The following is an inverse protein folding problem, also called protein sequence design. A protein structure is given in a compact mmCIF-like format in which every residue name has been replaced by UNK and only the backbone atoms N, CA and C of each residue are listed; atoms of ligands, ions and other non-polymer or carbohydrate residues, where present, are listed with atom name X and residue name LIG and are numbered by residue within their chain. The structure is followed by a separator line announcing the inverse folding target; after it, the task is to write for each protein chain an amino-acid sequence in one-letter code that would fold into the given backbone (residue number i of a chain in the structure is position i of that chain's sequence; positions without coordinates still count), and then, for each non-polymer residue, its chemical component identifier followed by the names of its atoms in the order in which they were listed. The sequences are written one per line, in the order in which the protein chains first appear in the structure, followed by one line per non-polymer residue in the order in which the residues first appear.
data_IF_852049594381
#
_entry.id   IF_852049594381
#
_cell.length_a   1.000
_cell.length_b   1.000
_cell.length_c   1.000
_cell.angle_alpha   90.00
_cell.angle_beta   90.00
_cell.angle_gamma   90.00
#
_symmetry.space_group_name_H-M   'P 1'
#
loop_
_entity.id
_entity.type
_entity.pdbx_description
1 polymer ?
#
# COMPACT_ATOMS: atom_id res chain seq x y z
N UNK A 1 1.32 -6.73 1.25
CA UNK A 1 0.12 -7.14 2.31
C UNK A 1 -0.44 -6.00 2.48
N UNK A 2 -1.95 -6.37 2.14
CA UNK A 2 -2.59 -4.77 1.92
C UNK A 2 -3.24 -4.68 3.21
N UNK A 3 -3.52 -3.35 3.66
CA UNK A 3 -4.05 -3.45 4.59
C UNK A 3 -5.41 -2.39 4.58
N UNK A 4 -6.81 -2.54 4.45
CA UNK A 4 -7.93 -2.61 4.58
C UNK A 4 -8.90 -2.04 5.43
N UNK A 5 -8.88 -0.76 5.31
CA UNK A 5 -9.79 0.21 6.63
C UNK A 5 -11.27 -0.21 5.86
N UNK A 6 -11.82 -1.05 6.41
CA UNK A 6 -13.41 -1.43 6.56
C UNK A 6 -14.25 -1.05 8.04
N UNK A 7 -15.52 -0.80 7.73
CA UNK A 7 -16.30 -0.66 8.92
C UNK A 7 -16.76 -2.03 9.60
N UNK A 8 -17.46 -3.25 9.19
CA UNK A 8 -17.69 -4.43 9.15
C UNK A 8 -16.96 -5.38 9.10
N UNK A 9 -15.86 -6.03 8.93
CA UNK A 9 -15.60 -7.27 8.70
C UNK A 9 -13.99 -7.61 8.98
N UNK A 10 -13.47 -8.42 9.99
CA UNK A 10 -11.52 -8.50 9.86
C UNK A 10 -11.68 -9.01 8.24
N UNK A 11 -10.38 -8.97 7.75
CA UNK A 11 -9.45 -9.35 6.69
C UNK A 11 -8.88 -10.83 7.39
N UNK A 12 -9.15 -12.12 7.17
CA UNK A 12 -8.38 -13.19 7.37
C UNK A 12 -6.90 -13.02 7.43
N UNK A 13 -6.66 -13.87 8.07
CA UNK A 13 -4.48 -13.64 8.53
C UNK A 13 -4.04 -13.98 6.94
N UNK A 14 -4.18 -14.65 6.31
CA UNK A 14 -4.09 -14.60 4.45
C UNK A 14 -5.07 -14.81 3.76
N UNK A 15 -5.13 -13.65 3.11
CA UNK A 15 -5.70 -13.38 2.05
C UNK A 15 -5.11 -13.34 0.81
N UNK A 16 -5.33 -13.66 -0.43
CA UNK A 16 -5.02 -13.89 -1.35
C UNK A 16 -5.17 -12.46 -2.20
N UNK A 17 -4.57 -12.34 -3.67
CA UNK A 17 -4.83 -11.64 -4.34
C UNK A 17 -6.61 -11.38 -5.12
N UNK A 18 -7.39 -12.58 -4.96
CA UNK A 18 -8.75 -12.82 -5.79
C UNK A 18 -9.53 -12.58 -4.43
N UNK A 19 -9.60 -13.08 -3.28
CA UNK A 19 -9.99 -13.32 -1.57
C UNK A 19 -10.21 -11.83 -1.74
N UNK A 20 -9.36 -10.84 -2.08
CA UNK A 20 -9.10 -9.60 -1.46
C UNK A 20 -9.84 -8.68 -2.22
N UNK A 21 -10.02 -8.81 -3.91
CA UNK A 21 -10.61 -8.07 -4.75
C UNK A 21 -11.84 -8.73 -4.63
N UNK A 22 -12.50 -9.87 -4.42
CA UNK A 22 -14.10 -10.46 -4.46
C UNK A 22 -14.74 -10.31 -3.16
N UNK A 23 -14.26 -10.04 -2.03
CA UNK A 23 -14.82 -9.83 -0.82
C UNK A 23 -14.37 -8.49 0.46
N UNK A 24 -13.25 -8.19 -0.62
CA UNK A 24 -12.37 -6.67 0.29
C UNK A 24 -12.06 -5.47 -0.24
N UNK A 25 -12.66 -5.61 -1.59
CA UNK A 25 -12.11 -4.50 -2.49
C UNK A 25 -13.26 -3.11 -2.12
N UNK A 26 -14.22 -3.51 -1.88
CA UNK A 26 -15.25 -1.85 -1.53
C UNK A 26 -14.38 -1.15 0.30
N UNK A 27 -13.65 -0.34 -0.49
CA UNK A 27 -12.96 0.29 0.63
C UNK A 27 -13.06 1.78 0.16
N UNK A 28 -12.69 2.96 0.60
CA UNK A 28 -12.93 4.37 0.47
C UNK A 28 -10.90 4.46 0.09
N UNK A 29 -10.57 3.73 1.24
CA UNK A 29 -8.77 4.37 0.97
C UNK A 29 -8.25 2.72 1.09
N UNK A 30 -7.11 2.79 0.54
CA UNK A 30 -5.92 1.30 0.50
C UNK A 30 -4.45 1.89 0.88
N UNK A 31 -4.51 0.99 2.16
CA UNK A 31 -2.37 1.01 2.15
C UNK A 31 -2.01 -0.10 1.50
N UNK A 32 -0.95 -0.07 0.85
CA UNK A 32 -0.41 -1.36 0.16
C UNK A 32 1.45 -1.34 1.25
N UNK A 33 1.65 -2.26 1.54
CA UNK A 33 2.83 -2.56 2.25
C UNK A 33 3.50 -3.56 0.96
N UNK A 34 4.76 -2.60 0.60
CA UNK A 34 5.57 -2.79 0.02
C UNK A 34 6.82 -3.31 0.68
N UNK A 35 6.95 -4.96 0.42
CA UNK A 35 8.28 -5.53 1.60
C UNK A 35 8.51 -6.28 0.55
N UNK A 36 9.95 -6.43 0.57
CA UNK A 36 11.26 -7.20 -0.39
C UNK A 36 11.07 -8.73 -0.31
N UNK A 37 9.71 -9.16 -0.57
CA UNK A 37 9.13 -10.33 -0.32
C UNK A 37 9.61 -11.64 -1.13
N UNK A 38 10.29 -10.64 -2.34
CA UNK A 38 10.60 -11.65 -3.98
C UNK A 38 12.03 -10.89 -4.21
N UNK A 39 12.89 -11.90 -4.93
CA UNK A 39 13.94 -11.10 -5.87
C UNK A 39 13.98 -11.27 -7.36
N UNK A 40 14.75 -10.37 -7.65
CA UNK A 40 13.97 -9.89 -9.42
C UNK A 40 14.93 -9.02 -10.12
N UNK A 41 14.85 -9.14 -11.46
CA UNK A 41 15.06 -7.73 -12.25
C UNK A 41 15.10 -7.68 -13.81
N UNK A 42 15.43 -6.95 -14.69
CA UNK A 42 15.21 -6.85 -16.24
C UNK A 42 16.27 -8.01 -16.57
N UNK A 43 15.90 -8.55 -17.81
CA UNK A 43 16.77 -9.81 -18.30
C UNK A 43 18.25 -9.29 -18.44
N UNK A 44 18.76 -9.71 -18.12
CA UNK A 44 20.67 -9.26 -17.97
C UNK A 44 21.41 -8.66 -16.77
N UNK A 45 20.24 -8.23 -16.50
CA UNK A 45 21.27 -6.93 -14.77
C UNK A 45 21.12 -8.01 -13.38
N UNK A 46 21.95 -7.89 -12.72
CA UNK A 46 21.75 -7.73 -10.86
C UNK A 46 20.19 -7.91 -10.66
N UNK A 47 19.83 -9.36 -10.01
CA UNK A 47 19.00 -9.09 -9.02
C UNK A 47 18.53 -8.34 -7.58
N UNK A 48 17.48 -7.82 -7.19
CA UNK A 48 17.38 -7.14 -6.31
C UNK A 48 16.13 -7.76 -5.90
N UNK A 49 16.31 -7.23 -4.51
CA UNK A 49 15.07 -7.34 -3.71
C UNK A 49 13.64 -6.50 -4.21
N UNK A 50 12.70 -6.97 -4.45
CA UNK A 50 11.29 -6.54 -5.15
C UNK A 50 9.92 -6.80 -4.49
N UNK A 51 9.17 -5.92 -5.03
CA UNK A 51 8.09 -6.29 -4.32
C UNK A 51 7.25 -7.74 -4.78
N UNK A 52 6.47 -8.22 -4.11
CA UNK A 52 6.19 -9.85 -4.55
C UNK A 52 5.15 -9.09 -5.73
N UNK A 53 4.83 -9.44 -6.95
CA UNK A 53 4.12 -9.40 -7.84
C UNK A 53 2.82 -8.78 -8.04
N UNK A 54 2.20 -9.74 -7.31
CA UNK A 54 0.51 -9.68 -6.90
C UNK A 54 0.74 -8.76 -5.63
N UNK A 55 1.19 -8.42 -5.19
CA UNK A 55 0.96 -6.60 -4.52
C UNK A 55 1.31 -5.63 -5.46
N UNK A 56 2.24 -5.75 -6.50
CA UNK A 56 2.10 -4.56 -7.60
C UNK A 56 0.84 -4.31 -8.73
N UNK A 57 0.33 -5.75 -8.63
CA UNK A 57 -1.12 -5.54 -9.27
C UNK A 57 -2.16 -4.98 -8.70
N UNK A 58 -1.94 -5.58 -7.17
CA UNK A 58 -2.92 -5.02 -6.04
C UNK A 58 -2.73 -3.28 -5.79
N UNK A 59 -1.52 -2.90 -5.80
CA UNK A 59 -1.55 -1.13 -6.05
C UNK A 59 -2.32 -0.71 -7.29
N UNK A 60 -2.05 -1.10 -8.74
CA UNK A 60 -2.64 -1.16 -9.49
C UNK A 60 -4.08 -0.89 -9.93
N UNK A 61 -4.40 -1.94 -9.10
CA UNK A 61 -5.84 -2.00 -9.19
C UNK A 61 -6.67 -0.91 -8.28
N UNK A 62 -5.96 -0.56 -6.66
CA UNK A 62 -6.69 0.07 -6.22
C UNK A 62 -6.50 1.06 -6.28
N UNK A 63 -5.42 1.73 -7.62
CA UNK A 63 -5.36 3.09 -8.02
C UNK A 63 -6.54 3.40 -9.27
N UNK A 64 -6.42 2.55 -9.75
CA UNK A 64 -7.93 2.94 -10.68
C UNK A 64 -8.76 2.58 -10.62
N UNK A 65 -9.47 1.79 -9.12
CA UNK A 65 -10.95 1.72 -8.39
C UNK A 65 -10.72 2.94 -8.01
N UNK A 66 -10.35 3.63 -6.64
CA UNK A 66 -10.18 4.74 -6.04
C UNK A 66 -9.43 6.01 -6.21
N UNK A 67 -8.70 6.11 -7.07
CA UNK A 67 -7.86 7.09 -7.50
C UNK A 67 -6.45 7.26 -7.04
N UNK A 68 -5.71 7.74 -7.18
CA UNK A 68 -4.11 7.91 -6.63
C UNK A 68 -4.22 8.61 -5.38
N UNK A 69 -5.20 9.45 -4.71
CA UNK A 69 -4.97 10.77 -3.79
C UNK A 69 -5.72 9.47 -2.41
N UNK A 70 -6.24 8.36 -3.15
CA UNK A 70 -6.98 7.38 -1.71
C UNK A 70 -6.13 6.01 -1.58
N UNK A 71 -4.83 6.08 -2.24
CA UNK A 71 -4.07 4.62 -2.36
C UNK A 71 -2.44 5.70 -1.25
N UNK A 72 -2.00 4.95 -0.73
CA UNK A 72 -1.11 5.13 -0.39
C UNK A 72 -0.43 3.50 0.11
N UNK A 73 1.41 3.61 -0.50
CA UNK A 73 2.50 3.15 -0.81
C UNK A 73 3.31 2.99 0.73
N UNK A 74 3.43 1.94 1.55
CA UNK A 74 4.23 2.00 2.41
C UNK A 74 5.85 1.17 2.32
N UNK A 75 6.90 1.65 2.10
CA UNK A 75 8.06 1.16 1.01
C UNK A 75 8.74 0.70 2.32
N UNK A 76 8.81 -0.83 2.46
CA UNK A 76 10.33 -1.43 3.69
C UNK A 76 11.56 -1.26 2.69
N UNK A 77 12.42 -0.77 3.12
CA UNK A 77 13.81 -0.97 2.53
C UNK A 77 14.48 -0.43 1.10
N UNK A 78 15.16 -0.59 0.56
CA UNK A 78 15.55 -0.46 -0.54
C UNK A 78 14.63 -1.49 -1.64
N UNK A 79 14.12 -1.27 -2.32
CA UNK A 79 13.16 -2.34 -3.62
C UNK A 79 13.10 -1.50 -4.27
N UNK A 80 12.95 -2.56 -5.72
CA UNK A 80 12.53 -1.79 -6.79
C UNK A 80 11.05 -1.26 -6.73
N UNK A 81 10.54 -0.16 -7.23
CA UNK A 81 9.08 -0.06 -7.19
C UNK A 81 8.98 0.99 -8.27
N UNK A 82 7.85 0.35 -8.98
CA UNK A 82 7.27 0.88 -10.28
C UNK A 82 7.35 2.20 -10.57
N UNK A 83 7.77 2.22 -12.17
CA UNK A 83 8.69 4.05 -12.36
C UNK A 83 7.05 4.08 -12.79
N UNK A 84 6.05 3.99 -13.69
CA UNK A 84 5.14 4.04 -14.17
C UNK A 84 3.78 4.91 -13.37
N UNK A 85 3.89 4.65 -12.02
CA UNK A 85 2.84 4.92 -11.18
C UNK A 85 3.34 6.47 -10.43
N UNK A 86 3.63 7.45 -11.39
CA UNK A 86 4.11 8.78 -10.89
C UNK A 86 2.15 9.20 -10.03
N UNK A 87 2.87 9.60 -9.11
CA UNK A 87 1.64 10.54 -8.23
C UNK A 87 0.86 9.80 -7.33
N UNK A 88 1.20 8.09 -6.82
CA UNK A 88 1.02 7.94 -5.65
C UNK A 88 1.89 8.16 -4.89
N UNK A 89 1.44 8.17 -3.58
CA UNK A 89 2.87 8.73 -2.14
C UNK A 89 3.04 7.29 -2.49
N UNK A 90 4.45 7.20 -2.21
CA UNK A 90 5.54 6.04 -1.70
C UNK A 90 6.23 6.45 -0.04
N UNK A 91 5.94 6.29 0.41
CA UNK A 91 6.25 6.58 2.18
C UNK A 91 7.14 5.43 2.69
N UNK A 92 8.30 5.57 2.93
CA UNK A 92 8.86 4.98 3.53
C UNK A 92 8.74 4.43 5.03
N UNK A 93 8.24 3.16 4.99
CA UNK A 93 7.99 2.43 6.30
C UNK A 93 8.94 2.57 7.51
N UNK A 94 9.26 3.64 7.77
CA UNK A 94 10.65 3.94 9.03
C UNK A 94 9.81 3.63 10.51
N UNK A 95 10.87 2.96 10.83
CA UNK A 95 10.95 2.79 12.55
C UNK A 95 10.61 3.63 13.48
N UNK A 96 10.67 4.49 13.08
CA UNK A 96 10.47 6.23 14.21
C UNK A 96 9.42 6.67 13.61
N UNK A 97 8.62 5.76 13.07
CA UNK A 97 6.73 6.30 12.64
C UNK A 97 6.28 6.94 12.26
N UNK A 98 7.45 8.16 11.13
CA UNK A 98 7.04 8.90 10.36
C UNK A 98 5.90 8.48 9.71
N UNK A 99 5.48 7.17 8.98
CA UNK A 99 4.90 7.05 7.81
C UNK A 99 3.25 7.27 8.54
N UNK A 100 2.96 6.99 9.89
CA UNK A 100 1.86 7.20 10.78
C UNK A 100 1.35 8.82 10.77
N UNK A 101 2.37 9.64 10.26
CA UNK A 101 1.72 11.10 10.42
C UNK A 101 1.29 10.97 8.71
N UNK A 102 2.17 10.61 7.87
CA UNK A 102 1.87 10.79 6.34
C UNK A 102 0.55 9.79 6.57
N UNK A 103 0.26 9.07 6.50
CA UNK A 103 -0.87 8.13 6.48
C UNK A 103 -2.19 9.06 7.54
N UNK A 104 -2.06 10.20 8.21
CA UNK A 104 -3.24 10.66 8.74
C UNK A 104 -3.65 11.38 7.89
N UNK A 105 -2.16 12.03 7.76
CA UNK A 105 -2.46 13.34 6.51
C UNK A 105 -3.11 13.07 5.35
N UNK A 106 -2.38 12.04 4.61
CA UNK A 106 -3.47 10.88 3.81
C UNK A 106 -4.87 11.12 3.92
N UNK A 107 -4.85 10.43 4.69
CA UNK A 107 -6.43 10.10 5.19
C UNK A 107 -7.75 11.63 5.33
N UNK A 108 -7.00 12.66 5.68
CA UNK A 108 -7.36 13.53 6.12
C UNK A 108 -8.31 14.48 4.56
N UNK A 109 -6.94 14.33 3.84
CA UNK A 109 -7.38 14.94 2.49
C UNK A 109 -8.25 14.31 1.90
N UNK A 110 -8.29 12.64 1.86
CA UNK A 110 -9.16 11.46 1.22
C UNK A 110 -10.69 12.03 2.20
N UNK A 111 -10.83 12.89 3.19
CA UNK A 111 -11.71 13.11 3.87
C UNK A 111 -12.56 12.60 5.05
N UNK A 112 -11.71 11.63 5.61
CA UNK A 112 -11.71 10.97 7.01
C UNK A 112 -11.24 11.90 7.75
N UNK A 113 -12.39 11.74 9.20
CA UNK A 113 -11.70 12.29 10.54
C UNK A 113 -10.67 11.20 11.38
N UNK A 114 -9.75 12.07 11.30
CA UNK A 114 -8.36 11.95 12.03
C UNK A 114 -7.87 12.33 13.15
N UNK A 115 -7.84 11.90 13.96
CA UNK A 115 -7.80 12.56 15.89
C UNK A 115 -5.99 12.31 15.21
N UNK A 116 -4.82 13.60 15.18
CA UNK A 116 -3.97 13.51 14.82
C UNK A 116 -3.22 13.35 16.40
N UNK A 117 -3.47 13.58 17.52
CA UNK A 117 -2.98 13.47 19.44
C UNK A 117 -3.03 12.18 19.43
N UNK A 118 -3.73 11.79 18.47
CA UNK A 118 -3.92 9.92 19.01
C UNK A 118 -2.60 9.08 18.44
N UNK A 119 -1.69 9.83 17.74
CA UNK A 119 -0.49 9.59 17.20
C UNK A 119 0.94 9.83 17.77
N UNK A 120 0.49 10.35 19.11
CA UNK A 120 1.57 11.16 20.18
C UNK A 120 2.10 10.20 20.94
#
# INVERSE_FOLDING_TARGET
MVEIMRRKKPAPAYLNTWGLFEDYSDVGFAVILMTPDDVGGLKGQEQKDRVRQNVVFELGYFIGKLGRNRVMALVDGDIETPTDISGVAYTPLDSHGFWKFALAKELKEAGYEVDMNSLA
#
